data_IF_636435769703
#
_entry.id   IF_636435769703
#
_cell.length_a   1.000
_cell.length_b   1.000
_cell.length_c   1.000
_cell.angle_alpha   90.00
_cell.angle_beta   90.00
_cell.angle_gamma   90.00
#
_symmetry.space_group_name_H-M   'P 1'
#
loop_
_entity.id
_entity.type
_entity.pdbx_description
1 polymer ?
#
# COMPACT_ATOMS: atom_id res chain seq x y z
N UNK A 1 8.51 12.45 14.67
CA UNK A 1 6.64 12.04 14.54
C UNK A 1 5.93 11.61 15.43
N UNK A 2 5.00 12.18 15.95
CA UNK A 2 4.30 11.36 17.17
C UNK A 2 2.89 10.58 17.33
N UNK A 3 2.21 11.39 15.35
CA UNK A 3 0.55 10.94 15.14
C UNK A 3 0.82 9.97 14.39
N UNK A 4 1.62 9.09 14.17
CA UNK A 4 2.26 7.86 12.61
C UNK A 4 3.38 6.79 13.23
N UNK A 5 2.68 5.73 13.43
CA UNK A 5 3.47 4.37 14.27
C UNK A 5 4.18 4.23 12.49
N UNK A 6 4.20 3.89 11.61
CA UNK A 6 4.90 3.53 10.11
C UNK A 6 5.49 4.58 9.84
N UNK A 7 5.61 6.00 10.24
CA UNK A 7 6.60 6.63 10.14
C UNK A 7 7.71 6.68 11.42
N UNK A 8 7.33 6.61 12.57
CA UNK A 8 7.97 6.32 13.65
C UNK A 8 8.94 5.44 13.21
N UNK A 9 8.77 4.58 12.50
CA UNK A 9 9.36 3.13 12.67
C UNK A 9 10.61 2.95 11.80
N UNK A 10 10.59 4.09 10.96
CA UNK A 10 10.80 4.07 9.42
C UNK A 10 12.11 4.96 8.89
N UNK A 11 11.54 6.21 9.92
CA UNK A 11 12.36 7.40 9.66
C UNK A 11 12.52 8.47 10.63
N UNK A 12 13.09 9.22 10.76
CA UNK A 12 13.11 10.25 11.71
C UNK A 12 12.39 11.42 11.33
N UNK A 13 12.42 12.42 9.86
CA UNK A 13 12.10 12.72 9.09
C UNK A 13 11.56 12.01 7.82
N UNK A 14 10.52 12.37 7.14
CA UNK A 14 9.69 12.21 5.97
C UNK A 14 10.65 12.36 4.54
N UNK A 15 11.29 13.27 4.65
CA UNK A 15 11.88 13.81 3.52
C UNK A 15 13.09 12.51 3.09
N UNK A 16 13.89 12.20 4.89
CA UNK A 16 14.63 11.48 4.63
C UNK A 16 14.51 9.85 3.72
N UNK A 17 13.28 9.50 4.01
CA UNK A 17 12.62 8.19 3.44
C UNK A 17 12.69 9.10 2.25
N UNK A 18 11.86 9.59 1.50
CA UNK A 18 12.22 10.22 -0.35
C UNK A 18 13.51 10.21 -0.67
N UNK A 19 14.63 10.76 -0.18
CA UNK A 19 15.99 11.18 -0.86
C UNK A 19 15.52 9.49 -0.76
N UNK A 20 16.12 8.51 0.06
CA UNK A 20 16.30 7.09 0.01
C UNK A 20 15.39 6.50 -1.09
N UNK A 21 14.24 6.90 -1.07
CA UNK A 21 13.50 6.59 -2.74
C UNK A 21 14.07 7.01 -3.88
N UNK A 22 14.74 7.89 -3.83
CA UNK A 22 15.37 8.55 -5.13
C UNK A 22 16.84 8.31 -5.22
N UNK A 23 17.49 7.50 -4.52
CA UNK A 23 18.75 6.94 -4.32
C UNK A 23 18.84 5.33 -5.21
N UNK A 24 19.60 5.13 -5.77
CA UNK A 24 19.91 4.06 -6.10
C UNK A 24 19.50 2.58 -5.77
N UNK A 25 19.62 2.47 -3.89
CA UNK A 25 18.99 1.40 -3.31
C UNK A 25 17.53 1.60 -3.25
N UNK A 26 16.36 2.46 -3.60
CA UNK A 26 15.17 2.55 -3.67
C UNK A 26 14.74 2.30 -2.12
N UNK A 27 13.69 1.49 -1.97
CA UNK A 27 12.80 1.86 -0.86
C UNK A 27 12.46 0.09 -0.90
N UNK A 28 12.85 -0.86 0.03
CA UNK A 28 12.20 -2.02 0.14
C UNK A 28 10.79 -2.65 0.19
N UNK A 29 10.14 -3.19 -0.81
CA UNK A 29 8.71 -2.96 -0.79
C UNK A 29 8.05 -2.94 0.71
N UNK A 30 8.11 -3.40 2.03
CA UNK A 30 7.82 -3.94 2.96
C UNK A 30 7.40 -2.35 3.14
N UNK A 31 8.24 -1.13 3.06
CA UNK A 31 8.43 0.21 3.44
C UNK A 31 7.35 0.64 3.21
N UNK A 32 6.51 0.85 1.70
CA UNK A 32 5.64 1.67 0.89
C UNK A 32 4.38 0.75 1.81
N UNK A 33 4.31 -0.53 1.97
CA UNK A 33 2.87 -1.27 2.00
C UNK A 33 2.79 -0.97 3.85
N UNK A 34 3.92 -0.88 4.75
CA UNK A 34 3.12 -0.54 5.91
C UNK A 34 2.64 0.66 6.79
N UNK A 35 2.80 1.53 5.30
CA UNK A 35 1.56 2.70 5.69
C UNK A 35 0.18 2.28 5.78
N UNK A 36 -0.54 2.80 6.85
CA UNK A 36 -2.28 2.10 7.04
C UNK A 36 -2.75 3.52 5.56
N UNK A 37 -2.37 4.45 4.95
CA UNK A 37 -2.73 5.40 3.98
C UNK A 37 -4.38 6.19 4.47
N UNK A 38 -3.86 6.07 6.42
CA UNK A 38 -4.71 6.85 6.81
C UNK A 38 -5.36 8.17 6.60
N UNK A 39 -4.31 9.12 5.96
CA UNK A 39 -4.12 10.70 6.01
C UNK A 39 -3.93 11.24 6.80
N UNK A 40 -3.71 11.04 8.14
CA UNK A 40 -3.28 11.96 9.15
C UNK A 40 -1.59 12.79 8.78
N UNK A 41 -0.37 12.09 8.03
CA UNK A 41 0.27 12.51 7.26
C UNK A 41 -0.06 13.93 6.36
N UNK A 42 -1.17 13.92 5.57
CA UNK A 42 -1.43 15.37 4.90
C UNK A 42 -2.03 15.90 5.69
N UNK A 43 -2.82 16.02 7.07
CA UNK A 43 -3.82 16.90 7.83
C UNK A 43 -2.43 17.99 8.30
N UNK A 44 -1.58 16.64 9.13
CA UNK A 44 -0.57 17.91 10.19
C UNK A 44 0.93 17.65 9.23
N UNK A 45 0.61 18.07 7.78
CA UNK A 45 1.78 18.63 7.27
C UNK A 45 1.55 20.29 7.02
N UNK A 46 2.29 21.38 7.26
CA UNK A 46 2.26 22.73 7.04
C UNK A 46 2.78 22.57 5.67
N UNK A 47 3.12 21.88 4.78
CA UNK A 47 3.06 22.29 3.15
C UNK A 47 2.00 21.18 2.62
N UNK A 48 1.04 20.76 3.37
CA UNK A 48 -0.36 19.75 2.73
C UNK A 48 0.19 18.60 1.66
N UNK A 49 1.61 18.33 2.09
CA UNK A 49 2.09 17.15 1.29
C UNK A 49 1.24 15.98 1.35
N UNK A 50 1.20 15.15 -0.03
CA UNK A 50 0.34 14.03 -0.34
C UNK A 50 0.48 13.11 -0.23
N UNK A 51 1.67 12.25 1.19
CA UNK A 51 2.27 11.07 1.62
C UNK A 51 1.62 9.79 1.14
N UNK A 52 0.65 10.24 2.15
CA UNK A 52 -0.30 8.97 1.07
C UNK A 52 -0.53 8.83 -0.03
N UNK A 53 -1.41 9.37 -0.45
CA UNK A 53 -1.08 9.30 -2.18
C UNK A 53 0.45 8.79 -2.74
N UNK A 54 1.44 9.33 -1.97
CA UNK A 54 2.45 9.14 -2.54
C UNK A 54 3.25 7.46 -2.44
N UNK A 55 2.76 6.79 -0.99
CA UNK A 55 3.14 5.59 -1.28
C UNK A 55 1.75 4.84 -1.93
N UNK A 56 0.60 4.98 -1.90
CA UNK A 56 -0.23 4.43 -2.73
C UNK A 56 0.32 4.12 -3.96
N UNK A 57 0.62 5.33 -4.88
CA UNK A 57 1.71 5.19 -6.18
C UNK A 57 2.62 4.26 -6.15
N UNK A 58 3.44 4.30 -5.08
CA UNK A 58 4.66 3.36 -5.17
C UNK A 58 4.61 1.91 -5.08
N UNK A 59 3.08 1.69 -4.38
CA UNK A 59 2.64 0.36 -4.37
C UNK A 59 2.15 -0.02 -5.75
N UNK A 60 1.25 0.71 -6.16
CA UNK A 60 1.25 0.31 -7.44
C UNK A 60 2.28 0.00 -8.76
N UNK A 61 2.78 0.65 -8.74
CA UNK A 61 4.24 0.84 -9.35
C UNK A 61 4.87 -0.69 -8.77
N UNK A 62 4.67 -0.88 -8.06
CA UNK A 62 5.51 -2.89 -6.85
C UNK A 62 5.00 -3.55 -7.82
N UNK A 63 3.50 -3.34 -8.08
CA UNK A 63 2.32 -4.09 -8.25
C UNK A 63 2.59 -4.86 -9.88
N UNK A 64 3.24 -3.75 -10.57
CA UNK A 64 3.03 -3.30 -12.26
C UNK A 64 4.44 -4.09 -12.46
N UNK A 65 5.78 -3.61 -12.02
CA UNK A 65 6.72 -4.13 -11.70
C UNK A 65 6.77 -6.09 -11.53
N UNK A 66 5.97 -6.90 -10.90
CA UNK A 66 5.88 -7.89 -10.51
C UNK A 66 6.53 -8.58 -9.34
N UNK A 67 6.59 -7.16 -8.04
CA UNK A 67 7.21 -7.59 -7.07
C UNK A 67 5.86 -6.85 -5.61
N UNK A 68 5.02 -7.81 -6.00
CA UNK A 68 4.31 -7.80 -4.64
C UNK A 68 4.71 -8.26 -3.41
N UNK A 69 4.26 -7.88 -2.36
CA UNK A 69 5.09 -8.59 -1.05
C UNK A 69 4.22 -9.94 -0.86
N UNK A 70 5.45 -11.17 -1.07
CA UNK A 70 5.25 -12.37 -0.94
C UNK A 70 4.11 -12.90 0.36
N UNK A 71 4.08 -11.83 1.48
CA UNK A 71 3.05 -12.23 2.46
C UNK A 71 1.42 -12.04 1.94
N UNK A 72 1.23 -11.05 0.67
CA UNK A 72 -0.21 -11.35 0.06
C UNK A 72 -0.63 -12.38 -0.89
N UNK A 73 0.07 -13.22 -0.86
CA UNK A 73 -0.34 -14.63 -1.70
C UNK A 73 -1.34 -15.30 -0.88
N UNK A 74 -1.72 -15.32 0.04
CA UNK A 74 -3.23 -16.11 0.45
C UNK A 74 -4.41 -14.86 0.12
N UNK A 75 -3.94 -13.55 0.22
CA UNK A 75 -4.93 -12.75 -0.43
C UNK A 75 -5.29 -12.25 -1.26
N UNK A 76 -4.41 -12.80 -1.92
CA UNK A 76 -4.38 -12.88 -3.85
C UNK A 76 -5.25 -14.59 -4.19
N UNK A 77 -5.23 -15.70 -3.40
CA UNK A 77 -5.59 -16.96 -3.68
C UNK A 77 -6.96 -16.47 -3.07
N UNK A 78 -7.30 -15.59 -2.29
CA UNK A 78 -8.79 -15.68 -1.35
C UNK A 78 -9.77 -14.77 -2.57
N UNK A 79 -8.96 -13.65 -2.83
CA UNK A 79 -9.61 -12.87 -4.17
C UNK A 79 -9.73 -13.40 -5.16
N UNK A 80 -8.95 -14.30 -5.85
CA UNK A 80 -9.81 -15.52 -6.64
C UNK A 80 -10.51 -16.22 -6.39
N UNK A 81 -10.44 -16.70 -4.93
CA UNK A 81 -11.37 -17.94 -4.73
C UNK A 81 -12.75 -17.25 -4.62
N UNK A 82 -12.72 -16.77 -3.73
CA UNK A 82 -13.79 -15.70 -3.35
C UNK A 82 -14.92 -15.28 -4.16
N UNK A 83 -14.50 -15.06 -5.86
CA UNK A 83 -15.49 -14.44 -6.81
C UNK A 83 -15.76 -15.97 -8.04
N UNK A 84 -15.05 -17.29 -7.38
CA UNK A 84 -15.23 -17.97 -8.42
C UNK A 84 -16.47 -18.80 -7.97
N UNK A 85 -17.17 -19.24 -9.39
CA UNK A 85 -18.78 -19.66 -9.31
C UNK A 85 -18.58 -21.36 -8.20
N UNK A 86 -17.77 -21.81 -7.51
CA UNK A 86 -17.52 -22.80 -6.49
C UNK A 86 -17.44 -22.40 -5.21
N UNK A 87 -17.14 -20.98 -5.14
CA UNK A 87 -17.29 -20.32 -3.43
C UNK A 87 -18.31 -18.94 -3.49
N UNK A 88 -18.73 -18.80 -4.77
CA UNK A 88 -19.76 -17.66 -4.84
C UNK A 88 -21.45 -17.83 -4.77
N UNK A 89 -22.17 -17.92 -3.86
CA UNK A 89 -23.11 -18.17 -3.77
C UNK A 89 -24.47 -17.13 -3.88
N UNK A 90 -24.05 -16.27 -4.92
CA UNK A 90 -24.78 -15.03 -5.97
C UNK A 90 -25.48 -16.18 -6.87
N UNK A 91 -26.95 -16.85 -6.39
CA UNK A 91 -27.68 -17.53 -7.54
C UNK A 91 -28.03 -16.10 -8.93
N UNK A 92 -27.22 -16.61 -9.77
CA UNK A 92 -27.83 -16.27 -10.89
C UNK A 92 -28.70 -15.77 -11.33
N UNK A 93 -29.67 -15.09 -10.32
CA UNK A 93 -31.55 -15.44 -10.66
C UNK A 93 -31.60 -15.29 -12.01
N UNK A 94 -32.29 -16.30 -12.82
CA UNK A 94 -32.46 -16.60 -14.17
C UNK A 94 -32.26 -15.26 -15.00
N UNK A 95 -31.13 -15.44 -15.56
CA UNK A 95 -30.55 -14.32 -16.77
C UNK A 95 -31.50 -14.56 -17.67
N UNK A 96 -32.12 -13.44 -17.64
CA UNK A 96 -34.00 -13.16 -18.43
C UNK A 96 -33.03 -12.16 -19.82
#
# INVERSE_FOLDING_TARGET
MKDCLFLQHYCDDPKELFQRFLSEEGLEPIVPYSCMLCGRCTVVCPLQLELGAAFLSIRRDLIKDGLPLKQLKSVELHQKLSTSKLFTAVNDGERK
#
